data_IF_050815020349
#
_entry.id   IF_050815020349
#
_cell.length_a   1.000
_cell.length_b   1.000
_cell.length_c   1.000
_cell.angle_alpha   90.00
_cell.angle_beta   90.00
_cell.angle_gamma   90.00
#
_symmetry.space_group_name_H-M   'P 1'
#
loop_
_entity.id
_entity.type
_entity.pdbx_description
1 polymer ?
#
# COMPACT_ATOMS: atom_id res chain seq x y z
N UNK A 1 12.46 13.46 85.75
CA UNK A 1 13.43 13.85 83.81
C UNK A 1 12.80 12.55 83.07
N UNK A 2 12.12 12.42 82.26
CA UNK A 2 11.79 10.95 81.30
C UNK A 2 12.12 11.14 80.10
N UNK A 3 12.93 10.36 79.31
CA UNK A 3 13.25 10.87 77.80
C UNK A 3 12.11 9.83 77.37
N UNK A 4 11.53 10.28 76.20
CA UNK A 4 10.20 9.38 75.37
C UNK A 4 11.21 9.27 74.57
N UNK A 5 11.37 8.20 74.01
CA UNK A 5 11.72 7.33 72.51
C UNK A 5 10.66 7.81 71.81
N UNK A 6 10.91 8.55 70.25
CA UNK A 6 10.41 8.29 69.08
C UNK A 6 10.55 7.28 68.34
N UNK A 7 9.93 6.00 68.08
CA UNK A 7 9.46 5.40 66.99
C UNK A 7 9.72 5.79 65.61
N UNK A 8 10.90 6.26 65.27
CA UNK A 8 10.84 5.92 63.51
C UNK A 8 10.18 4.94 63.02
N UNK A 9 8.77 4.82 62.36
CA UNK A 9 8.01 3.87 61.53
C UNK A 9 8.51 4.22 60.15
N UNK A 10 9.53 3.82 59.50
CA UNK A 10 9.78 3.02 58.34
C UNK A 10 8.77 2.79 57.33
N UNK A 11 8.16 3.38 56.44
CA UNK A 11 7.08 3.13 55.94
C UNK A 11 8.03 3.23 54.49
N UNK A 12 8.16 1.28 54.12
CA UNK A 12 8.79 1.42 52.87
C UNK A 12 7.08 0.94 52.06
N UNK A 13 7.38 2.12 51.36
CA UNK A 13 6.48 2.13 49.55
C UNK A 13 6.72 1.32 48.63
N UNK A 14 6.87 0.54 48.56
CA UNK A 14 7.58 -0.88 47.36
C UNK A 14 6.23 0.00 46.11
N UNK A 15 7.26 0.42 45.44
CA UNK A 15 7.12 1.06 44.03
C UNK A 15 7.01 -0.26 42.98
N UNK A 16 5.80 -1.05 43.18
CA UNK A 16 5.92 -1.87 41.63
C UNK A 16 5.69 -1.45 40.59
N UNK A 17 6.82 -0.88 40.13
CA UNK A 17 6.53 -0.47 38.31
C UNK A 17 6.47 -1.54 37.73
N UNK A 18 4.79 -1.66 37.47
CA UNK A 18 4.34 -2.50 36.13
C UNK A 18 5.24 -1.72 35.05
N UNK A 19 5.86 -2.56 34.45
CA UNK A 19 6.59 -2.05 33.10
C UNK A 19 5.72 -3.09 32.15
N UNK A 20 4.64 -2.12 32.08
CA UNK A 20 3.69 -2.40 30.14
C UNK A 20 4.65 -2.58 29.07
N UNK A 21 5.58 -3.74 28.66
CA UNK A 21 6.07 -3.54 27.66
C UNK A 21 5.09 -3.46 26.58
N UNK A 22 4.58 -2.10 25.94
CA UNK A 22 4.10 -1.93 24.91
C UNK A 22 4.74 -2.66 23.40
N UNK A 23 4.25 -3.85 23.20
CA UNK A 23 4.56 -4.31 22.36
C UNK A 23 3.76 -3.54 21.21
N UNK A 24 4.85 -2.46 20.29
CA UNK A 24 4.80 -1.95 19.29
C UNK A 24 5.13 -3.37 18.34
N UNK A 25 3.93 -4.11 18.18
CA UNK A 25 3.77 -5.01 17.03
C UNK A 25 3.70 -3.70 16.07
N UNK A 26 4.83 -3.69 14.75
CA UNK A 26 4.06 -3.36 13.36
C UNK A 26 2.99 -4.34 13.03
N UNK A 27 2.44 -3.78 12.22
CA UNK A 27 1.26 -4.70 11.33
C UNK A 27 1.79 -5.51 10.39
N UNK A 28 1.67 -6.76 11.01
CA UNK A 28 1.73 -8.22 9.81
C UNK A 28 1.70 -8.14 8.30
N UNK A 29 2.63 -8.36 7.77
CA UNK A 29 2.60 -8.74 6.31
C UNK A 29 1.01 -9.17 5.92
N UNK A 30 0.86 -10.47 6.84
CA UNK A 30 -0.96 -11.09 6.26
C UNK A 30 -1.78 -9.86 6.64
N UNK A 31 -1.86 -8.96 7.63
CA UNK A 31 -3.07 -8.13 8.02
C UNK A 31 -2.66 -7.37 6.89
N UNK A 32 -1.98 -6.46 6.39
CA UNK A 32 -1.72 -5.74 5.40
C UNK A 32 -2.08 -5.93 4.08
N UNK A 33 -1.76 -7.73 3.81
CA UNK A 33 -2.84 -8.31 2.75
C UNK A 33 -4.29 -7.95 3.11
N UNK A 34 -4.95 -8.59 3.83
CA UNK A 34 -6.23 -8.78 4.22
C UNK A 34 -6.85 -7.46 4.00
N UNK A 35 -6.08 -6.38 4.71
CA UNK A 35 -6.54 -4.49 4.54
C UNK A 35 -6.30 -4.04 3.14
N UNK A 36 -5.54 -4.99 2.16
CA UNK A 36 -5.17 -3.93 1.04
C UNK A 36 -6.45 -4.96 0.09
N UNK A 37 -6.90 -6.69 0.19
CA UNK A 37 -8.09 -6.63 -0.14
C UNK A 37 -9.25 -5.99 -0.44
N UNK A 38 -9.55 -5.75 1.55
CA UNK A 38 -10.78 -4.42 1.50
C UNK A 38 -10.71 -3.62 1.43
N UNK A 39 -9.50 -2.82 0.98
CA UNK A 39 -9.50 -1.50 0.00
C UNK A 39 -9.92 -1.74 -1.29
N UNK A 40 -9.29 -2.79 -2.48
CA UNK A 40 -9.83 -3.10 -3.13
C UNK A 40 -11.27 -3.26 -3.75
N UNK A 41 -11.70 -4.08 -2.60
CA UNK A 41 -13.55 -4.48 -2.61
C UNK A 41 -14.22 -3.02 -2.50
N UNK A 42 -13.78 -1.91 -1.41
CA UNK A 42 -14.12 -1.52 -1.44
C UNK A 42 -14.35 -0.21 -2.64
N UNK A 43 -13.29 -0.10 -3.16
CA UNK A 43 -13.03 1.24 -4.55
C UNK A 43 -14.07 0.07 -5.60
N UNK A 44 -13.89 -0.89 -5.85
CA UNK A 44 -14.96 -1.37 -6.57
C UNK A 44 -16.57 -1.22 -6.01
N UNK A 45 -16.95 -1.53 -4.97
CA UNK A 45 -18.42 -1.29 -4.55
C UNK A 45 -18.54 -0.15 -4.79
N UNK A 46 -17.81 1.02 -4.98
CA UNK A 46 -18.26 2.29 -5.28
C UNK A 46 -19.14 3.04 -6.67
N UNK A 47 -20.37 3.18 -6.33
CA UNK A 47 -21.37 3.00 -7.93
C UNK A 47 -20.37 3.73 -8.47
N UNK A 48 -19.77 5.01 -8.53
CA UNK A 48 -20.03 6.19 -8.81
C UNK A 48 -18.37 6.85 -8.89
N UNK A 49 -17.74 5.88 -7.81
CA UNK A 49 -16.15 6.66 -7.80
C UNK A 49 -14.98 5.11 -7.74
N UNK A 50 -15.69 4.29 -8.00
CA UNK A 50 -15.00 2.82 -8.87
C UNK A 50 -14.08 3.07 -9.71
N UNK A 51 -13.09 2.02 -9.63
CA UNK A 51 -12.46 1.36 -10.76
C UNK A 51 -13.26 1.12 -11.80
N UNK A 52 -12.90 1.86 -13.04
CA UNK A 52 -13.71 1.21 -14.30
C UNK A 52 -13.23 -0.31 -14.52
N UNK A 53 -14.07 -1.00 -14.79
CA UNK A 53 -13.45 -2.80 -14.88
C UNK A 53 -12.53 -2.81 -15.95
N UNK A 54 -13.12 -1.79 -17.24
CA UNK A 54 -12.17 -1.90 -18.40
C UNK A 54 -10.42 -1.68 -18.13
N UNK A 55 -10.42 -0.72 -17.28
CA UNK A 55 -9.14 -0.44 -16.47
C UNK A 55 -8.46 -1.11 -15.99
N UNK A 56 -9.04 -1.95 -14.89
CA UNK A 56 -8.27 -2.96 -14.08
C UNK A 56 -8.00 -4.34 -15.13
N UNK A 57 -9.05 -4.66 -15.93
CA UNK A 57 -9.35 -5.61 -17.11
C UNK A 57 -7.66 -5.24 -17.63
N UNK A 58 -7.58 -4.18 -18.53
CA UNK A 58 -6.19 -3.82 -18.91
C UNK A 58 -4.80 -3.72 -18.29
N UNK A 59 -4.61 -3.28 -17.11
CA UNK A 59 -3.74 -2.95 -16.12
C UNK A 59 -2.49 -4.81 -16.63
N UNK A 60 -1.46 -4.36 -16.20
CA UNK A 60 -0.75 -5.39 -16.31
C UNK A 60 0.00 -6.03 -14.55
N UNK A 61 -0.27 -4.89 -14.04
CA UNK A 61 0.23 -5.14 -12.36
C UNK A 61 -0.71 -4.15 -11.69
N UNK A 62 -0.57 -4.45 -10.53
CA UNK A 62 -1.95 -3.85 -9.39
C UNK A 62 -1.02 -3.36 -8.45
N UNK A 63 -0.64 -2.07 -7.85
CA UNK A 63 0.03 -1.58 -6.37
C UNK A 63 -0.54 -1.03 -5.80
N UNK A 64 -1.34 -1.92 -4.20
CA UNK A 64 -1.96 -1.53 -3.20
C UNK A 64 -1.30 -1.35 -2.17
N UNK A 65 -1.35 0.06 -1.55
CA UNK A 65 -0.81 0.86 -0.56
C UNK A 65 -1.60 1.10 0.42
N UNK A 66 -2.13 -0.12 1.43
CA UNK A 66 -3.20 0.78 2.62
C UNK A 66 -2.62 1.89 3.22
N UNK A 67 -3.28 3.05 3.78
CA UNK A 67 -2.52 3.75 5.09
C UNK A 67 -1.27 4.47 5.20
N UNK A 68 -1.08 4.79 3.90
CA UNK A 68 0.12 5.98 3.41
C UNK A 68 0.45 7.08 4.31
N UNK A 69 0.66 6.94 5.60
CA UNK A 69 0.83 8.19 6.03
C UNK A 69 1.53 9.59 5.48
N UNK A 70 0.88 10.68 5.97
CA UNK A 70 1.41 11.75 5.09
C UNK A 70 1.67 12.70 6.68
N UNK A 71 3.10 12.86 6.73
CA UNK A 71 3.18 14.33 8.07
C UNK A 71 3.64 15.41 7.40
N UNK A 72 3.54 16.96 7.43
CA UNK A 72 3.75 18.02 6.90
C UNK A 72 3.99 19.05 8.73
N UNK A 73 5.29 20.07 8.28
CA UNK A 73 5.43 20.66 8.87
C UNK A 73 6.39 21.47 8.18
N UNK A 74 6.19 22.42 7.23
CA UNK A 74 6.74 23.21 6.42
C UNK A 74 7.58 22.24 5.14
N UNK A 75 8.26 21.38 5.70
CA UNK A 75 8.71 19.82 5.24
C UNK A 75 7.86 18.43 5.49
N UNK A 76 7.33 17.70 4.49
CA UNK A 76 6.59 16.40 4.70
C UNK A 76 7.07 15.63 4.65
N UNK A 77 6.85 14.38 4.85
CA UNK A 77 7.35 13.18 4.52
C UNK A 77 5.78 12.14 4.36
N UNK A 78 5.94 11.27 3.40
CA UNK A 78 4.95 10.26 3.21
C UNK A 78 5.90 9.10 3.44
N UNK A 79 5.35 7.47 3.91
CA UNK A 79 5.55 6.84 4.01
C UNK A 79 4.28 5.41 4.03
N UNK A 80 4.57 4.54 3.62
CA UNK A 80 3.69 3.22 3.61
C UNK A 80 4.10 2.29 3.11
N UNK A 81 3.62 1.07 3.14
CA UNK A 81 4.01 -0.24 2.97
C UNK A 81 2.54 -0.62 2.12
N UNK A 82 2.41 -1.69 0.87
CA UNK A 82 1.78 -2.49 0.54
C UNK A 82 2.50 -3.59 -0.22
N UNK A 83 1.57 -3.80 -1.73
CA UNK A 83 1.95 -5.27 -2.30
C UNK A 83 1.44 -4.71 -3.65
N UNK A 84 1.79 -5.17 -4.54
CA UNK A 84 2.07 -5.57 -5.58
C UNK A 84 2.14 -7.34 -6.13
N UNK A 85 0.70 -6.92 -7.21
CA UNK A 85 0.71 -8.16 -7.93
C UNK A 85 0.74 -7.83 -9.37
N UNK A 86 1.24 -8.56 -10.32
CA UNK A 86 1.23 -8.46 -11.77
C UNK A 86 0.29 -10.06 -12.35
N UNK A 87 0.15 -9.55 -13.37
CA UNK A 87 -0.77 -10.47 -14.57
C UNK A 87 0.01 -11.51 -14.85
N UNK A 88 -0.13 -13.06 -14.68
CA UNK A 88 0.54 -13.90 -15.13
C UNK A 88 0.96 -14.13 -16.72
N UNK A 89 2.47 -14.98 -16.94
CA UNK A 89 2.66 -14.62 -18.56
C UNK A 89 1.52 -15.63 -19.01
N UNK A 90 0.88 -16.44 -18.75
CA UNK A 90 -0.73 -17.08 -19.47
C UNK A 90 -1.36 -15.98 -19.47
N UNK A 91 -1.73 -14.74 -19.02
CA UNK A 91 -2.43 -14.07 -19.25
C UNK A 91 -3.98 -14.29 -18.49
N UNK A 92 -3.83 -15.63 -17.65
CA UNK A 92 -4.95 -15.72 -16.60
C UNK A 92 -4.45 -15.48 -15.42
N UNK A 93 -5.24 -14.90 -14.36
CA UNK A 93 -5.05 -15.02 -13.22
C UNK A 93 -3.48 -13.70 -12.71
N UNK A 94 -3.13 -13.37 -11.59
CA UNK A 94 -2.39 -12.79 -10.62
C UNK A 94 -1.45 -13.56 -10.23
N UNK A 95 -0.18 -12.58 -10.11
CA UNK A 95 0.72 -13.74 -9.18
C UNK A 95 0.71 -13.56 -7.86
N UNK A 96 1.97 -13.98 -7.06
CA UNK A 96 1.84 -13.96 -5.70
C UNK A 96 1.90 -12.48 -5.61
N UNK A 97 1.67 -12.00 -4.16
CA UNK A 97 1.82 -10.56 -3.92
C UNK A 97 3.43 -10.31 -3.15
N UNK A 98 3.84 -9.55 -4.27
CA UNK A 98 5.17 -8.88 -3.70
C UNK A 98 5.61 -7.73 -2.86
N UNK A 99 6.03 -7.41 -1.41
CA UNK A 99 5.74 -6.74 -0.96
C UNK A 99 6.64 -4.79 -1.77
N UNK A 100 6.12 -4.44 -1.58
CA UNK A 100 6.66 -2.45 -1.63
C UNK A 100 6.15 -1.47 -0.93
N UNK A 101 7.73 -0.90 -0.53
CA UNK A 101 6.80 1.14 0.21
C UNK A 101 7.35 1.69 -0.64
N UNK A 102 6.03 2.69 -0.15
CA UNK A 102 6.40 4.22 -0.69
C UNK A 102 6.87 5.04 -0.12
N UNK A 103 7.93 5.79 -0.23
CA UNK A 103 8.44 6.92 0.31
C UNK A 103 8.52 8.11 -0.34
N UNK A 104 8.51 9.31 0.16
CA UNK A 104 8.63 10.54 -0.47
C UNK A 104 8.94 12.13 0.27
N UNK A 105 9.23 12.87 -0.24
CA UNK A 105 9.49 14.39 -0.25
C UNK A 105 7.87 14.70 -0.14
N UNK A 106 7.14 15.56 0.67
CA UNK A 106 5.76 16.33 0.48
C UNK A 106 6.79 18.08 0.76
N UNK A 107 6.59 19.22 0.00
CA UNK A 107 7.00 20.45 0.44
C UNK A 107 5.49 20.92 0.33
N UNK A 108 5.11 21.80 1.74
CA UNK A 108 3.45 22.68 1.46
C UNK A 108 3.56 22.95 2.48
N UNK A 109 2.72 23.61 3.00
CA UNK A 109 2.29 24.60 3.93
C UNK A 109 1.02 24.07 5.16
N UNK A 110 0.88 22.90 4.32
CA UNK A 110 0.10 22.10 5.88
C UNK A 110 1.25 21.79 6.69
N UNK A 111 0.41 22.14 7.97
CA UNK A 111 0.30 21.38 9.46
C UNK A 111 -0.75 20.49 9.67
N UNK A 112 -0.42 19.20 9.87
CA UNK A 112 -1.05 18.23 10.04
C UNK A 112 -0.54 16.69 9.79
N UNK A 113 -1.27 15.92 10.17
CA UNK A 113 -1.56 14.45 9.69
C UNK A 113 -2.26 13.97 8.63
N UNK A 114 -2.32 13.06 7.78
CA UNK A 114 -3.22 12.02 7.28
C UNK A 114 -2.60 10.89 6.53
N UNK A 115 -3.91 10.30 6.56
CA UNK A 115 -3.88 8.54 6.59
C UNK A 115 -4.86 8.55 4.72
N UNK A 116 -3.91 7.49 3.78
CA UNK A 116 -4.43 7.82 2.38
C UNK A 116 -4.25 6.25 1.94
N UNK A 117 -5.32 5.50 1.70
CA UNK A 117 -4.91 4.17 0.75
C UNK A 117 -4.68 4.58 -0.49
N UNK A 118 -3.80 4.02 -1.50
CA UNK A 118 -3.56 4.47 -2.45
C UNK A 118 -3.23 3.16 -3.62
N UNK A 119 -4.43 2.77 -4.83
CA UNK A 119 -4.63 1.88 -6.08
C UNK A 119 -3.54 2.75 -6.75
N UNK A 120 -2.54 1.83 -7.69
CA UNK A 120 -1.90 2.73 -9.23
C UNK A 120 -2.05 1.15 -10.05
N UNK A 121 -2.77 1.30 -10.73
CA UNK A 121 -2.83 0.32 -12.47
C UNK A 121 -1.79 0.79 -12.85
N UNK A 122 -0.74 -0.65 -13.07
CA UNK A 122 0.44 -0.11 -14.34
C UNK A 122 -0.83 -0.66 -15.54
N UNK A 123 -0.37 0.17 -16.95
CA UNK A 123 -0.95 0.05 -17.67
C UNK A 123 -0.47 -0.29 -18.96
N UNK A 124 0.81 -0.55 -18.73
CA UNK A 124 1.70 -1.44 -19.90
C UNK A 124 3.10 -1.73 -19.38
N UNK A 125 3.55 -2.89 -20.31
CA UNK A 125 5.02 -3.23 -19.91
C UNK A 125 6.03 -2.24 -19.40
N UNK A 126 6.20 -1.45 -20.05
CA UNK A 126 7.47 -0.26 -19.80
C UNK A 126 7.33 0.00 -18.41
N UNK A 127 5.83 0.55 -17.89
CA UNK A 127 5.73 0.80 -16.75
C UNK A 127 5.82 -0.48 -15.69
N UNK A 128 5.36 -1.57 -16.09
CA UNK A 128 6.30 -2.95 -15.30
C UNK A 128 7.31 -3.45 -14.80
N UNK A 129 8.23 -2.65 -16.27
CA UNK A 129 9.92 -3.12 -16.24
C UNK A 129 10.43 -1.99 -15.21
N UNK A 130 10.07 -0.78 -15.47
CA UNK A 130 10.43 0.59 -14.32
C UNK A 130 9.73 -0.08 -12.92
N UNK A 131 9.00 -0.35 -12.83
CA UNK A 131 8.42 -0.76 -11.17
C UNK A 131 9.24 -1.67 -10.80
N UNK A 132 9.56 -3.08 -11.58
CA UNK A 132 10.42 -4.10 -10.82
C UNK A 132 11.90 -3.45 -11.10
N UNK A 133 12.56 -2.31 -10.92
CA UNK A 133 13.81 -1.59 -10.43
C UNK A 133 13.98 -1.34 -9.00
N UNK A 134 15.13 -1.08 -8.76
CA UNK A 134 15.47 -1.02 -7.44
C UNK A 134 15.04 0.05 -6.79
N UNK A 135 14.56 1.46 -7.50
CA UNK A 135 13.78 2.46 -7.31
C UNK A 135 13.36 3.01 -8.33
N UNK A 136 12.15 3.49 -8.04
CA UNK A 136 11.30 4.14 -9.03
C UNK A 136 10.42 4.84 -8.37
N UNK A 137 10.71 5.89 -9.51
CA UNK A 137 9.85 7.32 -8.78
C UNK A 137 8.99 7.71 -10.04
N UNK A 138 7.77 8.04 -8.62
CA UNK A 138 6.17 8.46 -10.00
C UNK A 138 6.78 9.45 -10.33
N UNK A 139 6.08 9.72 -12.03
CA UNK A 139 6.05 11.07 -12.00
C UNK A 139 7.62 11.79 -13.00
N UNK A 140 8.50 10.66 -12.44
CA UNK A 140 10.06 11.07 -12.92
C UNK A 140 10.49 10.22 -13.65
N UNK A 141 10.33 8.76 -13.31
CA UNK A 141 10.35 7.34 -14.40
C UNK A 141 9.66 7.03 -14.95
N UNK A 142 8.20 7.12 -14.68
CA UNK A 142 7.15 6.79 -15.39
C UNK A 142 6.29 7.78 -15.64
N UNK A 143 5.53 8.37 -16.39
CA UNK A 143 3.75 9.08 -16.66
C UNK A 143 3.35 8.60 -15.49
N UNK A 144 2.58 9.59 -14.69
CA UNK A 144 1.77 8.68 -13.40
C UNK A 144 0.45 10.11 -13.81
N UNK A 145 -0.90 9.36 -14.24
CA UNK A 145 -2.04 10.45 -13.79
C UNK A 145 -3.20 9.91 -12.87
N UNK A 146 -4.00 10.93 -12.33
CA UNK A 146 -5.27 10.63 -11.84
C UNK A 146 -6.38 9.70 -12.52
N UNK A 147 -6.18 8.59 -12.08
CA UNK A 147 -7.18 7.47 -12.72
C UNK A 147 -8.68 8.15 -12.80
N UNK A 148 -9.37 7.67 -14.04
CA UNK A 148 -10.52 8.01 -13.96
C UNK A 148 -11.84 7.17 -13.21
N UNK A 149 -12.68 7.67 -12.45
CA UNK A 149 -14.18 7.78 -11.67
C UNK A 149 -14.92 7.53 -12.39
N UNK A 150 -15.74 6.15 -11.74
CA UNK A 150 -17.00 6.03 -12.43
C UNK A 150 -17.11 5.67 -13.79
N UNK A 151 -18.43 5.16 -13.76
CA UNK A 151 -19.07 4.59 -15.66
C UNK A 151 -19.16 5.40 -16.34
N UNK A 152 -18.80 6.91 -15.70
CA UNK A 152 -18.85 8.11 -17.18
C UNK A 152 -17.36 7.84 -17.64
N UNK A 153 -16.29 7.43 -16.77
CA UNK A 153 -14.97 7.52 -17.29
C UNK A 153 -14.12 7.53 -18.44
N UNK A 154 -15.69 6.88 -19.29
CA UNK A 154 -14.83 6.34 -20.83
C UNK A 154 -14.50 7.81 -21.66
N UNK A 155 -15.63 9.30 -21.55
CA UNK A 155 -15.56 10.26 -22.43
C UNK A 155 -14.16 10.98 -22.60
N UNK A 156 -12.92 11.07 -21.24
CA UNK A 156 -12.04 11.95 -21.57
C UNK A 156 -10.55 11.12 -21.63
N UNK A 157 -10.82 9.97 -21.66
CA UNK A 157 -9.97 8.88 -21.53
C UNK A 157 -8.50 9.23 -22.65
N UNK A 158 -7.99 9.74 -23.99
CA UNK A 158 -7.27 9.45 -24.64
C UNK A 158 -6.38 9.86 -23.89
N UNK A 159 -5.40 10.96 -23.56
CA UNK A 159 -4.68 12.07 -22.71
C UNK A 159 -4.38 10.92 -21.48
N UNK A 160 -5.22 10.27 -20.69
CA UNK A 160 -5.37 9.39 -19.42
C UNK A 160 -4.87 8.19 -20.02
N UNK A 161 -4.99 7.69 -20.80
CA UNK A 161 -4.61 6.11 -21.58
C UNK A 161 -3.27 6.46 -21.80
N UNK A 162 -2.57 7.34 -22.06
CA UNK A 162 -1.10 7.79 -22.61
C UNK A 162 -0.32 7.32 -20.85
N UNK A 163 -1.22 7.57 -19.74
CA UNK A 163 -0.03 7.28 -18.57
C UNK A 163 -0.06 6.24 -18.76
N UNK A 164 1.49 5.29 -18.57
CA UNK A 164 1.96 4.40 -18.07
C UNK A 164 1.59 3.71 -16.64
N UNK A 165 0.83 4.90 -15.59
CA UNK A 165 0.32 4.49 -14.19
C UNK A 165 -0.72 4.95 -14.18
N UNK A 166 -1.98 4.70 -13.71
CA UNK A 166 -3.42 5.65 -13.18
C UNK A 166 -3.31 5.07 -11.60
N UNK A 167 -3.55 6.21 -11.05
CA UNK A 167 -3.54 6.21 -9.44
C UNK A 167 -4.98 6.74 -9.25
N UNK A 168 -5.34 6.24 -8.18
CA UNK A 168 -6.32 6.52 -7.22
C UNK A 168 -6.04 6.29 -5.65
N UNK A 169 -6.81 7.06 -4.85
CA UNK A 169 -6.73 6.87 -3.39
C UNK A 169 -7.95 7.39 -2.86
N UNK A 170 -8.04 6.97 -1.84
CA UNK A 170 -8.87 7.20 -0.62
C UNK A 170 -8.65 7.90 0.81
N UNK A 171 -9.26 8.98 1.20
CA UNK A 171 -9.32 9.85 2.02
C UNK A 171 -10.77 9.62 2.51
N UNK A 172 -10.62 9.52 3.84
CA UNK A 172 -12.04 9.66 4.79
C UNK A 172 -13.53 9.06 3.84
N UNK A 173 -13.18 7.60 4.02
CA UNK A 173 -13.77 6.87 2.94
C UNK A 173 -14.66 7.30 1.40
N UNK A 174 -13.55 8.64 0.54
CA UNK A 174 -14.12 8.85 -1.06
C UNK A 174 -13.00 8.59 -1.66
N UNK A 175 -12.86 7.87 -2.93
CA UNK A 175 -12.06 7.55 -3.65
C UNK A 175 -11.89 8.85 -4.46
N UNK A 176 -10.93 9.12 -4.71
CA UNK A 176 -10.61 9.83 -5.99
C UNK A 176 -9.33 9.60 -6.81
N UNK A 177 -9.47 9.76 -8.29
CA UNK A 177 -8.05 9.80 -9.28
C UNK A 177 -7.42 11.26 -8.39
N UNK A 178 -5.77 10.70 -8.04
CA UNK A 178 -4.98 11.35 -7.58
C UNK A 178 -4.00 11.76 -8.39
N UNK A 179 -2.97 12.33 -8.61
CA UNK A 179 -1.30 12.09 -8.95
C UNK A 179 -0.66 11.91 -7.65
N UNK A 180 0.48 11.10 -8.10
CA UNK A 180 1.04 10.75 -6.59
C UNK A 180 2.25 11.06 -7.02
N UNK A 181 2.68 12.26 -7.78
CA UNK A 181 4.24 12.52 -8.15
C UNK A 181 4.96 12.93 -7.38
N UNK A 182 6.47 12.46 -7.65
CA UNK A 182 7.24 12.75 -6.88
C UNK A 182 7.78 11.41 -5.41
N UNK A 183 6.59 10.50 -5.21
CA UNK A 183 6.82 9.38 -4.63
C UNK A 183 7.88 8.47 -5.04
N UNK A 184 8.50 8.16 -4.19
CA UNK A 184 9.21 6.92 -4.40
C UNK A 184 8.55 5.11 -4.43
N UNK A 185 8.59 4.17 -4.99
CA UNK A 185 8.46 2.80 -4.79
C UNK A 185 9.86 2.50 -4.81
N UNK A 186 9.51 1.11 -3.83
CA UNK A 186 11.29 0.33 -3.59
C UNK A 186 10.41 -1.03 -3.05
N UNK A 187 11.00 -2.19 -3.95
CA UNK A 187 10.94 -2.95 -2.85
C UNK A 187 11.22 -3.63 -1.30
N UNK A 188 10.27 -4.06 -1.03
CA UNK A 188 10.37 -4.07 0.43
C UNK A 188 10.73 -5.82 0.99
N UNK A 189 12.25 -5.72 0.81
CA UNK A 189 12.78 -6.95 0.71
C UNK A 189 12.69 -7.70 2.44
N UNK A 190 12.24 -7.14 3.18
CA UNK A 190 12.07 -7.40 4.48
C UNK A 190 10.86 -7.96 4.55
N UNK A 191 9.83 -7.46 4.42
CA UNK A 191 8.84 -7.91 3.72
C UNK A 191 8.30 -9.26 3.69
N UNK A 192 9.30 -9.06 2.25
CA UNK A 192 9.21 -10.51 1.33
C UNK A 192 9.33 -11.74 1.93
N UNK A 193 10.98 -11.46 2.77
CA UNK A 193 11.47 -12.27 3.90
C UNK A 193 10.54 -12.92 4.66
N UNK A 194 9.42 -12.39 5.11
CA UNK A 194 8.58 -12.25 6.65
C UNK A 194 7.98 -13.10 5.68
N UNK A 195 6.91 -13.02 4.59
CA UNK A 195 6.07 -13.37 4.04
C UNK A 195 6.09 -15.02 3.69
N UNK A 196 7.42 -15.40 2.90
CA UNK A 196 8.14 -16.49 1.65
C UNK A 196 9.21 -17.39 2.66
N UNK A 197 9.92 -16.63 3.73
CA UNK A 197 10.71 -17.21 4.45
C UNK A 197 11.91 -17.52 4.07
N UNK A 198 12.29 -16.56 2.81
CA UNK A 198 13.18 -16.43 2.04
C UNK A 198 13.40 -15.11 1.14
N UNK A 199 14.63 -14.93 0.74
CA UNK A 199 15.03 -13.64 0.35
C UNK A 199 14.99 -13.78 -1.07
N UNK A 200 13.75 -13.34 -2.19
CA UNK A 200 13.03 -13.08 -3.11
C UNK A 200 13.00 -11.59 -3.24
N UNK A 201 13.95 -11.25 -4.56
CA UNK A 201 13.17 -10.09 -4.86
C UNK A 201 11.51 -10.23 -5.44
N UNK A 202 11.23 -8.90 -6.04
CA UNK A 202 10.00 -8.67 -6.18
C UNK A 202 9.94 -9.33 -7.95
N UNK A 203 11.26 -9.43 -8.34
CA UNK A 203 10.93 -10.01 -10.41
C UNK A 203 10.97 -11.28 -9.73
N UNK A 204 11.68 -12.05 -9.12
CA UNK A 204 11.06 -13.53 -8.33
C UNK A 204 10.07 -13.71 -8.17
N UNK A 205 9.09 -13.24 -7.15
CA UNK A 205 8.05 -13.26 -6.67
C UNK A 205 7.16 -13.27 -8.16
N UNK A 206 7.01 -11.82 -8.71
CA UNK A 206 5.80 -12.24 -9.85
C UNK A 206 6.24 -12.54 -10.90
N UNK A 207 7.09 -13.25 -11.26
CA UNK A 207 7.25 -13.44 -12.49
C UNK A 207 8.06 -15.05 -12.24
N UNK A 208 8.39 -15.97 -11.41
CA UNK A 208 8.97 -16.71 -10.62
C UNK A 208 8.22 -17.93 -10.63
N UNK A 209 6.97 -17.90 -10.47
CA UNK A 209 5.33 -18.69 -10.21
C UNK A 209 5.52 -19.16 -8.54
N UNK A 210 6.49 -18.34 -7.85
CA UNK A 210 6.05 -18.16 -6.43
C UNK A 210 4.51 -18.18 -6.11
N UNK A 211 4.48 -19.56 -4.84
CA UNK A 211 3.56 -19.57 -4.26
C UNK A 211 2.79 -18.53 -3.64
N UNK A 212 1.66 -18.01 -3.58
CA UNK A 212 1.01 -17.43 -2.50
C UNK A 212 1.03 -17.63 -1.18
N UNK A 213 1.14 -16.61 -0.03
CA UNK A 213 0.34 -17.05 1.10
C UNK A 213 -0.76 -17.05 0.97
N UNK A 214 -1.36 -17.25 1.94
CA UNK A 214 -3.08 -17.69 1.92
C UNK A 214 -3.94 -16.44 1.91
N UNK A 215 -3.14 -15.61 2.80
CA UNK A 215 -4.30 -13.75 2.97
C UNK A 215 -3.53 -13.44 1.24
N UNK A 216 -2.32 -13.64 0.55
CA UNK A 216 -2.47 -13.34 -0.53
C UNK A 216 -3.41 -13.93 -2.09
N UNK A 217 -3.27 -15.11 -1.35
CA UNK A 217 -4.27 -15.98 -2.37
C UNK A 217 -5.86 -15.26 -2.40
N UNK A 218 -6.48 -14.72 -1.50
CA UNK A 218 -7.31 -13.85 -0.98
C UNK A 218 -7.48 -12.83 -1.81
N UNK A 219 -6.58 -12.07 -1.78
CA UNK A 219 -6.76 -10.43 -2.51
C UNK A 219 -6.46 -10.93 -4.18
N UNK A 220 -5.57 -12.20 -4.92
CA UNK A 220 -5.73 -12.46 -5.81
C UNK A 220 -7.28 -12.66 -6.10
N UNK A 221 -7.51 -13.65 -5.55
CA UNK A 221 -9.37 -14.08 -5.80
C UNK A 221 -10.00 -12.81 -5.72
N UNK A 222 -10.49 -11.94 -5.31
CA UNK A 222 -10.75 -10.23 -5.51
C UNK A 222 -10.38 -9.89 -6.94
N UNK A 223 -8.86 -9.96 -7.25
CA UNK A 223 -8.58 -9.34 -8.18
C UNK A 223 -8.97 -9.89 -9.49
N UNK A 224 -8.99 -11.27 -9.50
CA UNK A 224 -10.03 -12.16 -10.37
C UNK A 224 -11.24 -11.56 -10.57
N UNK A 225 -12.01 -11.72 -9.41
CA UNK A 225 -12.97 -11.73 -9.49
C UNK A 225 -13.65 -10.00 -10.28
N UNK A 226 -12.64 -9.18 -9.74
CA UNK A 226 -13.27 -7.98 -10.86
C UNK A 226 -12.18 -7.35 -12.08
N UNK A 227 -11.46 -8.40 -12.58
CA UNK A 227 -10.41 -8.53 -13.40
C UNK A 227 -10.49 -9.35 -14.74
N UNK A 228 -11.11 -9.94 -14.50
CA UNK A 228 -11.65 -11.30 -15.31
C UNK A 228 -11.69 -11.11 -16.87
N UNK A 229 -10.79 -10.88 -17.91
CA UNK A 229 -10.21 -10.96 -19.07
C UNK A 229 -11.22 -11.64 -20.14
N UNK A 230 -12.54 -11.23 -20.24
CA UNK A 230 -13.07 -11.86 -21.27
C UNK A 230 -12.32 -12.34 -22.45
N UNK A 231 -12.64 -13.70 -22.79
CA UNK A 231 -11.43 -13.73 -24.54
C UNK A 231 -12.33 -13.39 -25.43
#
# INVERSE_FOLDING_TARGET
MKLKRLETVCLSAGIVCLSAGMLYGGETAAARLTTSAEVLTEIMAAPDQGIPDELLEKSQCIVIVPGIKKAAFIVGGQYGKGFIECRRASGKGWSAPAAVKVEGGSFGFQIGGSETDAIMLVMNKKGVDKLLSSKFTLGADASVAAGPVGRSASANTDLKMQAEILTYSRSRGVFAGIALDGATLRPDNETNTEMYGSRLTNKQILRGGTKATEAGTELAADLNKYSTRKE
#
